data_IF_433417323049
#
_entry.id   IF_433417323049
#
_cell.length_a   1.000
_cell.length_b   1.000
_cell.length_c   1.000
_cell.angle_alpha   90.00
_cell.angle_beta   90.00
_cell.angle_gamma   90.00
#
_symmetry.space_group_name_H-M   'P 1'
#
loop_
_entity.id
_entity.type
_entity.pdbx_description
1 polymer ?
#
# COMPACT_ATOMS: atom_id res chain seq x y z
N UNK A 1 15.24 -1.82 17.52
CA UNK A 1 14.93 -3.28 17.70
C UNK A 1 15.77 -3.22 18.75
N UNK A 2 15.59 -4.31 20.00
CA UNK A 2 15.91 -4.87 21.42
C UNK A 2 16.87 -5.92 21.01
N UNK A 3 17.63 -5.70 20.46
CA UNK A 3 18.70 -6.55 19.93
C UNK A 3 19.90 -7.24 21.10
N UNK A 4 19.54 -5.81 22.03
CA UNK A 4 20.67 -6.56 22.81
C UNK A 4 20.23 -7.54 24.18
N UNK A 5 18.58 -7.10 24.28
CA UNK A 5 18.02 -7.87 25.26
C UNK A 5 18.33 -9.44 24.76
N UNK A 6 17.91 -9.70 23.66
CA UNK A 6 17.07 -11.08 22.91
C UNK A 6 18.37 -11.94 22.37
N UNK A 7 19.74 -11.02 21.60
CA UNK A 7 21.23 -11.59 21.87
C UNK A 7 20.62 -12.28 20.15
N UNK A 8 20.01 -12.49 19.44
CA UNK A 8 19.46 -13.38 18.41
C UNK A 8 20.28 -13.27 17.04
N UNK A 9 20.90 -13.84 16.57
CA UNK A 9 21.90 -13.98 15.47
C UNK A 9 21.02 -14.73 14.48
N UNK A 10 21.57 -14.25 13.09
CA UNK A 10 21.57 -14.87 11.68
C UNK A 10 19.72 -14.35 11.22
N UNK A 11 19.67 -13.53 11.91
CA UNK A 11 18.01 -12.66 11.13
C UNK A 11 18.36 -12.25 9.75
N UNK A 12 17.26 -12.44 8.75
CA UNK A 12 16.96 -11.79 8.10
C UNK A 12 17.41 -10.23 7.11
N UNK A 13 18.68 -10.31 6.42
CA UNK A 13 18.49 -8.39 6.66
C UNK A 13 17.28 -7.30 5.78
N UNK A 14 17.27 -6.70 6.86
CA UNK A 14 15.84 -6.00 7.00
C UNK A 14 16.34 -4.69 6.49
N UNK A 15 15.88 -4.01 5.77
CA UNK A 15 16.30 -2.41 4.96
C UNK A 15 15.26 -1.64 6.28
N UNK A 16 16.57 -0.61 7.10
CA UNK A 16 16.17 0.55 7.70
C UNK A 16 15.00 1.29 7.48
N UNK A 17 14.46 2.71 8.39
CA UNK A 17 13.72 3.31 8.16
C UNK A 17 15.27 4.62 8.20
N UNK A 18 14.92 5.52 7.01
CA UNK A 18 13.79 5.72 5.85
C UNK A 18 14.09 4.90 4.79
N UNK A 19 13.17 4.10 4.13
CA UNK A 19 13.37 2.74 3.38
C UNK A 19 12.23 2.82 2.22
N UNK A 20 13.18 2.70 0.96
CA UNK A 20 12.53 2.44 -0.59
C UNK A 20 11.90 0.96 -0.63
N UNK A 21 12.20 0.11 0.20
CA UNK A 21 11.73 -1.73 -0.03
C UNK A 21 11.55 -2.12 1.36
N UNK A 22 11.03 -3.11 1.69
CA UNK A 22 10.42 -3.86 2.74
C UNK A 22 9.11 -3.13 3.07
N UNK A 23 8.61 -1.85 2.41
CA UNK A 23 7.81 -1.28 2.60
C UNK A 23 6.22 -1.66 3.33
N UNK A 24 6.11 -1.48 4.60
CA UNK A 24 4.74 -1.82 5.13
C UNK A 24 3.34 -0.39 5.25
N UNK A 25 2.85 -0.71 3.73
CA UNK A 25 1.56 0.42 3.98
C UNK A 25 0.21 -0.39 4.59
N UNK A 26 -0.17 0.65 5.56
CA UNK A 26 -1.15 -0.01 6.85
C UNK A 26 -2.20 0.96 6.20
N UNK A 27 -3.66 -0.01 6.44
CA UNK A 27 -4.67 0.78 6.13
C UNK A 27 -5.59 0.94 7.29
N UNK A 28 -5.79 2.17 7.76
CA UNK A 28 -6.62 3.12 8.94
C UNK A 28 -7.72 3.18 7.92
N UNK A 29 -8.79 2.08 8.66
CA UNK A 29 -10.34 2.20 8.56
C UNK A 29 -11.30 3.16 9.59
N UNK A 30 -10.51 3.76 10.14
CA UNK A 30 -11.26 4.71 10.81
C UNK A 30 -10.49 4.22 12.09
N UNK A 31 -9.47 4.39 12.58
CA UNK A 31 -8.76 4.36 14.27
C UNK A 31 -9.29 5.50 14.66
N UNK A 32 -9.61 5.48 16.05
CA UNK A 32 -9.73 6.74 16.64
C UNK A 32 -8.50 7.77 16.81
N UNK A 33 -8.74 9.01 17.61
CA UNK A 33 -6.97 9.33 17.93
C UNK A 33 -6.44 8.73 19.21
N UNK A 34 -7.27 8.32 20.05
CA UNK A 34 -6.61 7.17 21.51
C UNK A 34 -5.92 5.77 20.40
N UNK A 35 -6.48 5.15 19.85
CA UNK A 35 -6.20 4.03 19.18
C UNK A 35 -5.02 4.12 17.94
N UNK A 36 -5.22 5.53 17.36
CA UNK A 36 -3.78 5.99 16.62
C UNK A 36 -2.61 6.42 17.38
N UNK A 37 -3.17 6.97 18.42
CA UNK A 37 -1.44 7.30 19.51
C UNK A 37 -0.91 5.48 19.87
N UNK A 38 -1.92 5.07 20.58
CA UNK A 38 -1.67 3.73 21.27
C UNK A 38 -0.89 2.56 20.07
N UNK A 39 -1.34 2.71 18.57
CA UNK A 39 -0.91 2.28 17.47
C UNK A 39 0.42 2.68 16.91
N UNK A 40 0.20 4.26 17.19
CA UNK A 40 1.88 4.83 17.16
C UNK A 40 2.93 4.42 17.36
N UNK A 41 3.00 4.41 19.44
CA UNK A 41 3.45 3.79 20.07
C UNK A 41 3.70 2.72 20.09
N UNK A 42 3.07 1.94 19.77
CA UNK A 42 3.40 0.22 19.52
C UNK A 42 3.89 0.30 18.51
N UNK A 43 3.72 0.61 17.58
CA UNK A 43 4.23 0.17 15.94
C UNK A 43 5.00 1.18 14.92
N UNK A 44 5.09 2.31 14.98
CA UNK A 44 5.69 3.28 14.55
C UNK A 44 7.10 2.87 13.83
N UNK A 45 8.08 2.37 14.34
CA UNK A 45 8.99 1.93 13.59
C UNK A 45 8.96 0.94 12.32
N UNK A 46 7.92 0.48 12.24
CA UNK A 46 7.88 -0.72 11.66
C UNK A 46 6.67 -0.17 10.60
N UNK A 47 6.06 0.93 10.65
CA UNK A 47 5.20 1.43 9.00
C UNK A 47 5.77 2.19 8.96
N UNK A 48 5.97 2.43 7.49
CA UNK A 48 6.28 3.06 6.74
C UNK A 48 5.27 4.58 5.90
N UNK A 49 4.14 4.21 5.52
CA UNK A 49 3.31 4.48 5.09
C UNK A 49 1.76 4.47 5.32
N UNK A 50 0.83 5.26 5.93
CA UNK A 50 -0.58 4.79 5.84
C UNK A 50 -1.49 5.45 5.13
N UNK A 51 -2.77 4.46 5.02
CA UNK A 51 -3.54 4.52 3.47
C UNK A 51 -5.11 4.92 4.32
N UNK A 52 -5.30 6.18 4.64
CA UNK A 52 -6.77 6.43 5.10
C UNK A 52 -7.99 5.70 4.18
N UNK A 53 -8.29 4.44 4.28
CA UNK A 53 -9.06 3.66 3.82
C UNK A 53 -10.34 3.96 3.03
N UNK A 54 -10.34 4.31 1.96
CA UNK A 54 -11.64 4.40 0.95
C UNK A 54 -12.24 6.10 0.90
N UNK A 55 -13.16 6.07 1.52
CA UNK A 55 -13.58 7.48 1.93
C UNK A 55 -13.78 8.18 3.49
N UNK A 56 -12.94 7.27 4.11
CA UNK A 56 -13.17 7.38 5.94
C UNK A 56 -12.83 8.77 6.26
N UNK A 57 -11.86 9.20 5.35
CA UNK A 57 -11.16 10.55 5.87
C UNK A 57 -11.87 11.93 5.50
N UNK A 58 -13.44 11.29 4.60
CA UNK A 58 -14.68 12.34 4.81
C UNK A 58 -15.13 12.52 5.70
N UNK A 59 -15.40 11.25 6.17
CA UNK A 59 -16.10 11.14 7.40
C UNK A 59 -15.35 11.04 8.83
N UNK A 60 -14.26 11.16 8.88
CA UNK A 60 -13.31 11.38 10.38
C UNK A 60 -13.71 12.73 10.86
N UNK A 61 -14.27 12.77 11.96
CA UNK A 61 -14.66 13.95 12.64
C UNK A 61 -13.33 14.75 12.95
N UNK A 62 -12.39 14.19 13.50
CA UNK A 62 -11.30 14.64 13.99
C UNK A 62 -10.06 14.66 13.09
N UNK A 63 -10.08 14.91 11.71
CA UNK A 63 -8.83 14.76 10.72
C UNK A 63 -7.58 15.09 11.08
N UNK A 64 -7.57 16.51 11.00
CA UNK A 64 -6.65 17.71 10.73
C UNK A 64 -5.88 16.64 12.47
N UNK A 65 -6.38 16.24 13.46
CA UNK A 65 -5.37 16.15 14.57
C UNK A 65 -5.15 14.83 14.27
N UNK A 66 -5.66 13.87 13.49
CA UNK A 66 -5.18 12.35 13.58
C UNK A 66 -3.80 12.65 12.36
N UNK A 67 -4.37 13.93 11.29
CA UNK A 67 -2.72 13.36 10.31
C UNK A 67 -1.84 14.55 11.42
N UNK A 68 -1.68 15.05 11.74
CA UNK A 68 -1.22 15.90 13.04
C UNK A 68 0.15 14.57 13.50
N UNK A 69 -0.87 13.59 14.37
CA UNK A 69 -0.13 12.47 14.87
C UNK A 69 0.63 11.89 13.70
N UNK A 70 0.26 11.21 12.60
CA UNK A 70 1.09 10.42 11.78
C UNK A 70 2.00 12.03 11.69
N UNK A 71 1.94 12.52 11.18
CA UNK A 71 3.39 14.12 10.92
C UNK A 71 4.14 13.67 12.25
N UNK A 72 4.46 13.70 13.28
CA UNK A 72 4.54 13.93 14.37
C UNK A 72 5.38 12.27 14.84
N UNK A 73 4.71 11.22 14.22
CA UNK A 73 5.82 10.14 14.11
C UNK A 73 6.67 10.14 12.93
N UNK A 74 6.71 11.55 11.91
CA UNK A 74 7.34 10.92 10.39
C UNK A 74 6.60 9.66 9.99
N UNK A 75 5.13 9.40 9.72
CA UNK A 75 4.56 8.90 8.85
C UNK A 75 3.77 9.48 7.93
N UNK A 76 4.08 9.62 6.22
CA UNK A 76 3.67 9.91 5.36
C UNK A 76 2.05 9.25 5.76
N UNK A 77 1.38 10.05 4.84
CA UNK A 77 -0.06 9.70 5.62
C UNK A 77 -0.84 10.08 3.32
N UNK A 78 -1.84 8.91 3.06
CA UNK A 78 -2.86 9.40 2.56
C UNK A 78 -4.36 9.40 2.02
N UNK A 79 -4.95 9.59 1.52
CA UNK A 79 -6.20 9.26 1.06
C UNK A 79 -6.50 8.17 0.11
N UNK A 80 -7.29 7.04 0.94
CA UNK A 80 -7.66 6.25 -0.46
C UNK A 80 -7.80 6.53 -1.60
N UNK A 81 -7.83 5.68 -2.64
CA UNK A 81 -8.26 6.18 -4.05
C UNK A 81 -9.83 6.23 -4.75
N UNK A 82 -10.30 5.55 -3.91
CA UNK A 82 -11.89 5.98 -3.78
C UNK A 82 -12.09 7.05 -3.57
N UNK A 83 -11.48 7.85 -2.37
CA UNK A 83 -11.54 9.87 -2.60
C UNK A 83 -11.25 10.19 -4.08
N UNK A 84 -10.12 10.16 -4.08
CA UNK A 84 -9.50 10.48 -5.67
C UNK A 84 -10.93 10.59 -6.83
N UNK A 85 -11.18 8.93 -7.13
CA UNK A 85 -12.22 8.87 -7.74
C UNK A 85 -13.89 9.55 -7.70
N UNK A 86 -13.92 9.62 -6.64
CA UNK A 86 -15.45 10.66 -6.31
C UNK A 86 -15.37 12.01 -6.29
N UNK A 87 -14.02 12.47 -6.03
CA UNK A 87 -13.57 13.89 -6.83
C UNK A 87 -13.54 13.87 -8.45
N UNK A 88 -12.98 12.76 -9.02
CA UNK A 88 -12.95 12.81 -10.26
C UNK A 88 -14.21 12.61 -10.92
N UNK A 89 -15.07 11.57 -10.82
CA UNK A 89 -16.59 11.71 -11.18
C UNK A 89 -17.65 12.53 -10.81
N UNK A 90 -16.93 13.75 -10.64
CA UNK A 90 -17.55 15.22 -10.08
C UNK A 90 -16.85 16.09 -10.68
N UNK A 91 -16.29 16.01 -11.57
CA UNK A 91 -15.11 17.25 -11.78
C UNK A 91 -14.56 17.98 -11.11
N UNK A 92 -14.37 17.58 -9.82
CA UNK A 92 -13.70 18.44 -8.86
C UNK A 92 -12.73 18.23 -8.67
N UNK A 93 -11.25 17.77 -9.86
CA UNK A 93 -10.01 17.47 -9.32
C UNK A 93 -8.74 18.74 -9.02
N UNK A 94 -9.58 19.70 -9.22
CA UNK A 94 -9.09 21.38 -8.68
C UNK A 94 -9.47 21.82 -6.85
N UNK A 95 -10.04 20.65 -7.15
CA UNK A 95 -10.41 20.59 -4.93
C UNK A 95 -10.32 20.15 -4.77
N UNK A 96 -9.86 18.58 -5.05
CA UNK A 96 -9.22 17.55 -4.66
C UNK A 96 -7.53 17.67 -4.55
N UNK A 97 -6.93 18.53 -4.93
CA UNK A 97 -5.55 19.27 -5.25
C UNK A 97 -5.59 20.38 -3.90
N UNK A 98 -6.64 21.07 -4.15
CA UNK A 98 -6.70 22.29 -2.37
C UNK A 98 -6.71 21.62 -1.18
N UNK A 99 -7.63 20.28 -1.45
CA UNK A 99 -7.60 19.53 0.01
C UNK A 99 -6.38 18.82 0.77
N UNK A 100 -5.34 18.12 -0.84
CA UNK A 100 -4.40 17.60 -0.52
C UNK A 100 -3.16 18.76 0.15
N UNK A 101 -3.55 20.05 -0.52
CA UNK A 101 -2.58 21.37 0.07
C UNK A 101 -2.66 21.42 1.35
N UNK A 102 -4.42 21.54 1.56
CA UNK A 102 -4.95 22.48 2.70
C UNK A 102 -4.17 21.36 3.85
N UNK A 103 -4.18 19.95 4.03
CA UNK A 103 -4.24 18.72 4.54
C UNK A 103 -2.74 18.28 5.07
N UNK A 104 -1.60 19.35 3.76
CA UNK A 104 -0.22 18.72 3.59
C UNK A 104 0.33 17.00 3.46
N UNK A 105 -1.11 16.41 2.85
CA UNK A 105 -0.63 15.45 2.53
C UNK A 105 0.51 15.50 1.67
N UNK A 106 1.57 14.73 1.24
CA UNK A 106 3.01 14.29 0.90
C UNK A 106 2.72 13.02 -0.50
N UNK A 107 1.78 12.36 0.09
CA UNK A 107 1.57 11.04 -0.89
C UNK A 107 0.28 11.28 -1.27
N UNK A 108 0.06 10.44 -2.44
CA UNK A 108 -1.22 10.25 -3.12
C UNK A 108 -1.54 9.47 -3.50
N UNK A 109 -2.88 8.77 -4.20
CA UNK A 109 -3.20 7.37 -4.70
C UNK A 109 -4.10 7.98 -5.72
N UNK A 110 -3.70 7.46 -7.06
CA UNK A 110 -4.64 7.61 -8.14
C UNK A 110 -5.21 6.08 -8.37
N UNK A 111 -6.20 5.94 -8.42
CA UNK A 111 -6.84 4.80 -8.76
C UNK A 111 -8.35 4.89 -9.69
N UNK A 112 -8.43 4.06 -10.50
CA UNK A 112 -9.66 3.92 -11.05
C UNK A 112 -11.00 2.24 -11.06
N UNK A 113 -10.20 2.04 -10.19
CA UNK A 113 -11.14 0.57 -9.63
C UNK A 113 -12.82 0.61 -9.36
N UNK A 114 -13.19 1.59 -9.21
CA UNK A 114 -15.19 2.56 -9.06
C UNK A 114 -15.37 3.06 -10.13
N UNK A 115 -14.65 3.55 -11.18
CA UNK A 115 -15.07 4.04 -11.88
C UNK A 115 -14.31 3.74 -13.54
N UNK A 116 -15.30 3.98 -14.46
CA UNK A 116 -14.53 3.80 -16.26
C UNK A 116 -13.77 5.06 -16.49
N UNK A 117 -12.25 4.98 -15.89
CA UNK A 117 -11.41 6.48 -16.48
C UNK A 117 -10.56 5.41 -17.68
N UNK A 118 -10.34 5.93 -18.70
CA UNK A 118 -9.51 6.03 -20.01
C UNK A 118 -7.82 5.75 -19.21
N UNK A 119 -7.30 4.59 -19.25
CA UNK A 119 -5.97 4.71 -18.88
C UNK A 119 -5.01 6.05 -19.29
N UNK A 120 -5.09 6.89 -20.79
CA UNK A 120 -4.44 8.12 -21.24
C UNK A 120 -4.50 9.32 -19.77
N UNK A 121 -6.11 9.22 -19.48
CA UNK A 121 -6.57 10.50 -18.80
C UNK A 121 -6.15 9.81 -17.06
N UNK A 122 -5.81 9.32 -16.80
CA UNK A 122 -5.93 8.58 -15.54
C UNK A 122 -3.91 8.98 -15.50
N UNK A 123 -3.17 8.67 -16.47
CA UNK A 123 -1.75 8.79 -16.71
C UNK A 123 -1.41 10.45 -16.28
N UNK A 124 -2.68 11.00 -17.23
CA UNK A 124 -2.25 12.77 -16.95
C UNK A 124 -2.70 12.94 -15.71
N UNK A 125 -3.51 12.67 -14.89
CA UNK A 125 -3.56 12.75 -13.17
C UNK A 125 -2.67 12.76 -12.75
N UNK A 126 -1.84 11.17 -12.80
CA UNK A 126 -0.15 11.01 -12.50
C UNK A 126 0.74 11.91 -12.65
N UNK A 127 0.66 11.92 -13.79
CA UNK A 127 2.14 13.24 -14.24
C UNK A 127 1.68 14.51 -13.82
N UNK A 128 0.16 14.88 -13.14
CA UNK A 128 0.24 16.39 -13.36
C UNK A 128 0.15 16.17 -11.25
N UNK A 129 0.07 15.20 -10.42
CA UNK A 129 -0.12 14.93 -9.47
C UNK A 129 1.28 14.68 -8.85
N UNK A 130 2.50 14.16 -9.73
CA UNK A 130 3.27 13.62 -9.50
C UNK A 130 4.65 15.05 -9.63
N UNK A 131 4.29 16.35 -10.08
CA UNK A 131 4.88 17.25 -10.06
C UNK A 131 5.37 17.71 -8.46
N UNK A 132 4.27 17.39 -7.30
CA UNK A 132 4.35 17.99 -6.40
C UNK A 132 4.17 17.10 -5.26
N UNK A 133 3.47 15.68 -5.32
CA UNK A 133 3.43 14.50 -4.54
C UNK A 133 3.97 13.03 -5.18
N UNK A 134 4.46 12.38 -3.69
CA UNK A 134 4.70 10.63 -4.53
C UNK A 134 3.47 10.01 -4.71
N UNK A 135 3.22 9.76 -5.87
CA UNK A 135 2.35 9.04 -6.47
C UNK A 135 2.05 7.61 -6.35
N UNK A 136 0.81 7.64 -5.66
CA UNK A 136 0.63 5.80 -5.73
C UNK A 136 -0.16 5.21 -6.94
N UNK A 137 0.01 4.69 -7.10
CA UNK A 137 -1.48 4.37 -8.73
C UNK A 137 -1.61 2.60 -8.64
N UNK A 138 -2.91 2.53 -8.36
CA UNK A 138 -3.25 1.17 -8.11
C UNK A 138 -3.98 1.16 -9.49
N UNK A 139 -3.49 0.00 -9.52
CA UNK A 139 -3.97 -1.14 -10.93
C UNK A 139 -4.26 -2.22 -10.18
N UNK A 140 -5.37 -2.45 -11.32
CA UNK A 140 -6.09 -3.45 -11.04
C UNK A 140 -7.88 -2.91 -11.06
N UNK A 141 -9.15 -4.62 -10.61
CA UNK A 141 -10.05 -3.83 -11.18
C UNK A 141 -10.86 -4.70 -10.05
N UNK A 142 -11.67 -3.50 -9.19
CA UNK A 142 -12.17 -4.15 -8.03
C UNK A 142 -14.08 -4.88 -8.29
N UNK A 143 -13.47 -5.31 -9.75
CA UNK A 143 -14.71 -6.11 -9.95
C UNK A 143 -14.06 -8.05 -10.48
N UNK A 144 -14.53 -8.61 -9.27
CA UNK A 144 -14.61 -9.62 -9.36
C UNK A 144 -14.32 -10.83 -10.81
N UNK A 145 -15.73 -10.13 -11.18
CA UNK A 145 -15.91 -11.15 -12.72
C UNK A 145 -15.18 -10.12 -14.00
N UNK A 146 -14.75 -8.90 -13.90
CA UNK A 146 -13.27 -8.26 -14.72
C UNK A 146 -12.24 -9.06 -15.08
N UNK A 147 -11.98 -9.90 -15.59
CA UNK A 147 -10.60 -10.68 -15.91
C UNK A 147 -9.91 -9.73 -17.13
N UNK A 148 -8.69 -9.28 -16.42
CA UNK A 148 -7.65 -8.32 -16.83
C UNK A 148 -6.70 -9.63 -17.52
N UNK A 149 -5.97 -10.07 -18.15
CA UNK A 149 -4.98 -10.30 -19.00
C UNK A 149 -3.70 -9.98 -18.38
N UNK A 150 -2.70 -10.42 -18.18
CA UNK A 150 -1.39 -10.67 -17.12
C UNK A 150 -0.70 -8.98 -18.51
N UNK A 151 -0.71 -9.44 -19.55
CA UNK A 151 -0.02 -8.38 -20.51
C UNK A 151 -0.67 -6.59 -20.25
N UNK A 152 -2.59 -6.23 -20.29
CA UNK A 152 -2.61 -5.38 -19.48
C UNK A 152 -2.15 -4.65 -18.48
N UNK A 153 -2.13 -5.72 -17.50
CA UNK A 153 -1.45 -5.74 -15.68
C UNK A 153 -0.34 -4.82 -15.75
N UNK A 154 0.81 -5.15 -17.05
CA UNK A 154 2.11 -4.90 -17.49
C UNK A 154 2.37 -3.46 -17.78
N UNK A 155 1.48 -3.36 -18.85
CA UNK A 155 1.78 -2.23 -19.97
C UNK A 155 0.51 -0.90 -19.12
N UNK A 156 -0.01 -1.38 -18.30
CA UNK A 156 -0.46 -0.01 -17.08
C UNK A 156 0.33 0.27 -16.26
N UNK A 157 1.00 -0.70 -15.71
CA UNK A 157 1.51 -0.81 -14.58
C UNK A 157 3.06 0.25 -15.07
N UNK A 158 3.82 0.02 -16.32
CA UNK A 158 4.51 0.70 -17.08
C UNK A 158 4.56 2.11 -17.45
N UNK A 159 3.15 2.09 -18.16
CA UNK A 159 2.32 3.89 -18.50
C UNK A 159 2.90 4.63 -17.30
N UNK A 160 2.59 4.60 -16.26
CA UNK A 160 1.90 4.89 -14.87
C UNK A 160 3.29 5.39 -13.75
N UNK A 161 4.41 4.37 -13.73
CA UNK A 161 5.40 4.48 -13.38
C UNK A 161 6.33 5.72 -14.48
N UNK A 162 6.15 5.34 -16.01
CA UNK A 162 5.89 6.11 -17.03
C UNK A 162 6.06 7.58 -16.97
N UNK A 163 4.62 8.22 -16.44
CA UNK A 163 3.67 9.18 -15.87
C UNK A 163 4.07 9.91 -14.53
N UNK A 164 5.15 9.28 -13.98
CA UNK A 164 5.68 9.41 -12.62
C UNK A 164 5.15 9.01 -11.50
N UNK A 165 4.83 8.08 -12.10
CA UNK A 165 3.95 7.14 -10.35
C UNK A 165 5.23 6.73 -9.18
N UNK A 166 4.97 6.98 -8.15
CA UNK A 166 6.55 6.71 -7.42
C UNK A 166 6.68 5.00 -6.88
N UNK A 167 5.37 4.45 -6.81
CA UNK A 167 4.94 3.25 -6.94
C UNK A 167 3.78 2.77 -7.20
N UNK A 168 3.29 1.61 -8.46
CA UNK A 168 2.30 1.11 -8.75
C UNK A 168 1.52 0.20 -7.94
N UNK A 169 0.39 -0.15 -6.95
CA UNK A 169 -0.47 -1.57 -6.08
C UNK A 169 -1.23 -1.82 -6.95
N UNK A 170 -0.17 -3.22 -6.94
CA UNK A 170 -1.12 -4.62 -7.05
C UNK A 170 -2.54 -4.64 -6.28
N UNK A 171 -3.35 -3.78 -7.09
CA UNK A 171 -5.03 -4.33 -6.36
C UNK A 171 -5.50 -5.75 -6.04
N UNK A 172 -5.93 -5.50 -4.53
CA UNK A 172 -6.68 -7.03 -3.95
C UNK A 172 -7.66 -6.64 -3.27
N UNK A 173 -8.34 -5.53 -3.33
CA UNK A 173 -9.49 -4.88 -2.06
C UNK A 173 -8.47 -5.20 -0.94
N UNK A 174 -9.28 -5.14 0.39
CA UNK A 174 -9.04 -5.06 1.98
C UNK A 174 -9.59 -6.82 2.18
N UNK A 175 -10.74 -7.51 1.38
CA UNK A 175 -10.55 -8.87 1.10
C UNK A 175 -9.97 -9.74 1.20
N UNK A 176 -8.66 -9.16 0.10
CA UNK A 176 -7.71 -10.18 -0.38
C UNK A 176 -8.21 -11.37 -1.45
N UNK A 177 -9.47 -11.07 -1.99
CA UNK A 177 -10.15 -11.66 -2.66
C UNK A 177 -10.45 -11.25 -3.74
N UNK A 178 -9.80 -10.49 -4.56
CA UNK A 178 -10.19 -9.89 -5.74
C UNK A 178 -8.34 -9.32 -6.85
N UNK A 179 -8.43 -9.14 -7.94
CA UNK A 179 -7.28 -8.41 -8.06
C UNK A 179 -6.52 -9.64 -8.59
N UNK A 180 -4.81 -9.49 -7.97
CA UNK A 180 -3.79 -10.18 -7.61
C UNK A 180 -4.25 -11.42 -6.90
N UNK A 181 -5.67 -11.71 -6.63
CA UNK A 181 -5.88 -13.05 -5.53
C UNK A 181 -7.29 -14.14 -6.63
N UNK A 182 -7.68 -14.81 -6.21
CA UNK A 182 -9.02 -15.25 -6.46
C UNK A 182 -9.82 -14.98 -5.36
N UNK A 183 -10.86 -15.52 -5.58
CA UNK A 183 -11.59 -15.30 -4.89
C UNK A 183 -11.83 -16.13 -3.61
N UNK A 184 -10.66 -17.52 -3.84
CA UNK A 184 -10.18 -18.31 -2.31
C UNK A 184 -9.63 -17.48 -1.21
N UNK A 185 -8.46 -16.31 -1.92
CA UNK A 185 -7.83 -15.83 -1.18
C UNK A 185 -6.55 -16.26 -1.34
N UNK A 186 -6.59 -17.04 -2.50
CA UNK A 186 -5.19 -17.70 -3.25
C UNK A 186 -4.49 -16.70 -4.29
N UNK A 187 -3.27 -16.57 -4.65
CA UNK A 187 -2.19 -15.74 -5.25
C UNK A 187 -2.72 -16.09 -6.63
N UNK A 188 -2.97 -15.21 -7.54
CA UNK A 188 -2.74 -15.67 -8.87
C UNK A 188 -1.25 -15.39 -9.50
N UNK A 189 -0.05 -16.81 -9.02
CA UNK A 189 1.33 -16.88 -8.93
C UNK A 189 1.79 -16.73 -10.48
N UNK A 190 0.86 -16.98 -11.71
CA UNK A 190 1.45 -16.58 -13.15
C UNK A 190 1.20 -15.07 -12.90
N UNK A 191 0.13 -14.79 -12.90
CA UNK A 191 0.30 -13.28 -12.72
C UNK A 191 1.49 -12.42 -12.58
N UNK A 192 1.38 -12.49 -10.97
CA UNK A 192 2.33 -11.99 -10.16
C UNK A 192 3.87 -12.07 -10.76
N UNK A 193 3.95 -13.20 -10.93
CA UNK A 193 4.87 -13.95 -12.05
C UNK A 193 5.73 -13.18 -12.94
N UNK A 194 4.75 -13.15 -14.07
CA UNK A 194 4.84 -12.03 -15.11
C UNK A 194 4.49 -10.60 -15.06
N UNK A 195 4.23 -9.97 -14.20
CA UNK A 195 4.89 -8.54 -13.38
C UNK A 195 6.08 -8.45 -13.06
N UNK A 196 6.55 -9.16 -12.25
CA UNK A 196 7.57 -8.91 -11.79
C UNK A 196 8.88 -9.26 -12.90
N UNK A 197 8.72 -10.00 -13.88
CA UNK A 197 9.85 -9.89 -14.67
C UNK A 197 9.69 -8.74 -15.67
N UNK A 198 9.00 -7.64 -15.48
CA UNK A 198 8.78 -6.71 -16.41
C UNK A 198 8.91 -5.10 -15.42
N UNK A 199 8.54 -5.68 -14.41
CA UNK A 199 8.32 -4.36 -13.24
C UNK A 199 9.27 -4.91 -11.38
N UNK A 200 10.27 -4.20 -11.97
CA UNK A 200 11.03 -4.12 -10.80
C UNK A 200 10.39 -4.38 -9.69
N UNK A 201 10.45 -5.18 -8.42
CA UNK A 201 9.66 -5.58 -7.87
C UNK A 201 9.85 -4.60 -6.53
N UNK A 202 10.71 -3.58 -6.56
CA UNK A 202 10.74 -2.34 -5.29
C UNK A 202 9.66 -1.78 -5.75
N UNK A 203 9.18 -1.04 -7.24
CA UNK A 203 8.06 -0.53 -7.60
C UNK A 203 6.99 -0.90 -7.42
N UNK A 204 7.09 -2.11 -6.90
CA UNK A 204 5.43 -2.88 -6.54
C UNK A 204 4.91 -2.34 -5.38
N UNK A 205 3.66 -2.26 -4.24
CA UNK A 205 3.44 -2.32 -3.30
C UNK A 205 2.73 -3.65 -3.82
N UNK A 206 2.54 -5.01 -3.09
CA UNK A 206 1.18 -5.50 -2.67
C UNK A 206 0.29 -5.48 -2.06
N UNK A 207 -0.81 -5.32 -1.96
CA UNK A 207 -1.79 -5.33 -1.23
C UNK A 207 -1.90 -7.08 -0.85
N UNK A 208 -2.01 -6.89 0.66
CA UNK A 208 -1.75 -8.42 1.45
C UNK A 208 -2.41 -8.19 2.39
N UNK A 209 -3.63 -8.36 2.74
CA UNK A 209 -4.45 -8.03 4.08
C UNK A 209 -4.78 -9.52 4.73
N UNK A 210 -4.35 -10.47 3.99
CA UNK A 210 -4.75 -11.68 4.84
C UNK A 210 -2.90 -12.40 5.15
N UNK A 211 -2.62 -12.74 6.16
CA UNK A 211 -1.39 -13.81 6.47
C UNK A 211 -1.00 -14.53 5.71
N UNK A 212 -2.02 -15.46 5.53
CA UNK A 212 -1.56 -16.26 4.30
C UNK A 212 -0.52 -15.82 2.82
N UNK A 213 -1.39 -14.80 2.61
CA UNK A 213 -1.06 -13.99 1.43
C UNK A 213 0.66 -13.31 1.59
N UNK A 214 0.84 -12.82 3.14
CA UNK A 214 1.94 -12.17 3.63
C UNK A 214 2.83 -13.10 3.14
N UNK A 215 2.73 -14.49 3.83
CA UNK A 215 3.89 -15.73 4.18
C UNK A 215 3.94 -15.56 2.69
N UNK A 216 3.15 -15.78 1.50
CA UNK A 216 3.38 -16.20 -0.07
C UNK A 216 4.38 -15.05 -0.41
N UNK A 217 4.04 -13.99 -0.14
CA UNK A 217 4.96 -12.69 -0.84
C UNK A 217 6.35 -13.23 -0.04
N UNK A 218 6.35 -13.54 1.08
CA UNK A 218 7.67 -13.16 1.57
C UNK A 218 8.71 -14.59 1.62
N UNK A 219 7.97 -15.18 1.21
CA UNK A 219 8.69 -16.94 0.86
C UNK A 219 9.16 -16.56 -0.40
N UNK A 220 8.63 -16.25 -1.34
CA UNK A 220 9.12 -16.36 -2.96
C UNK A 220 9.90 -15.11 -2.96
N UNK A 221 9.87 -13.86 -2.45
CA UNK A 221 10.86 -12.51 -2.71
C UNK A 221 11.34 -11.67 -1.00
N UNK A 222 11.19 -12.56 0.03
CA UNK A 222 11.72 -11.99 1.36
C UNK A 222 11.39 -11.31 1.81
N UNK A 223 12.03 -10.62 2.53
CA UNK A 223 11.88 -9.95 3.79
C UNK A 223 11.45 -8.30 3.50
N UNK A 224 11.93 -8.07 2.38
CA UNK A 224 12.09 -6.68 1.64
C UNK A 224 11.36 -6.47 0.97
N UNK A 225 10.27 -7.74 0.42
CA UNK A 225 8.90 -7.05 -0.69
C UNK A 225 8.00 -6.07 0.62
N UNK A 226 7.49 -5.07 -0.69
CA UNK A 226 6.25 -4.02 -0.11
C UNK A 226 5.66 -4.19 0.10
N UNK A 227 4.35 -4.61 1.35
CA UNK A 227 3.52 -4.75 1.63
C UNK A 227 2.22 -4.19 1.45
N UNK A 228 1.02 -3.88 1.30
CA UNK A 228 -0.21 -3.19 1.64
C UNK A 228 -1.33 -4.13 2.22
N UNK A 229 -2.22 -2.65 2.61
CA UNK A 229 -3.42 -3.03 2.74
C UNK A 229 -3.09 -3.79 4.44
N UNK A 230 -2.33 -3.76 5.24
CA UNK A 230 -1.67 -4.06 5.89
C UNK A 230 -3.27 -4.04 7.35
N UNK A 231 -3.58 -4.72 8.06
CA UNK A 231 -4.25 -3.98 9.05
C UNK A 231 -3.05 -3.34 10.31
N UNK A 232 -3.82 -2.14 11.43
CA UNK A 232 -3.08 -1.38 11.84
C UNK A 232 -2.56 -2.65 13.99
N UNK A 233 -3.26 -3.55 13.65
CA UNK A 233 -2.99 -4.76 14.76
C UNK A 233 -2.23 -5.83 14.05
N UNK A 234 -1.96 -5.91 12.85
CA UNK A 234 -1.39 -6.82 11.96
C UNK A 234 0.25 -6.66 11.59
N UNK A 235 0.98 -4.89 12.08
CA UNK A 235 2.22 -4.88 11.61
C UNK A 235 3.26 -5.54 12.41
N UNK A 236 2.92 -5.95 13.50
CA UNK A 236 4.42 -6.63 14.57
C UNK A 236 3.84 -8.27 14.22
N UNK A 237 2.67 -8.48 14.01
CA UNK A 237 2.98 -9.97 13.29
C UNK A 237 3.77 -10.29 11.83
N UNK A 238 3.38 -9.10 11.20
CA UNK A 238 3.82 -9.13 10.07
C UNK A 238 5.08 -8.87 9.51
N UNK A 239 6.30 -8.39 10.96
CA UNK A 239 7.45 -8.00 10.74
C UNK A 239 7.89 -9.06 11.63
N UNK A 240 7.22 -9.73 12.29
CA UNK A 240 7.89 -11.12 12.61
C UNK A 240 7.88 -12.62 11.99
N UNK A 241 6.94 -12.12 10.85
CA UNK A 241 6.81 -13.18 10.17
C UNK A 241 8.51 -12.76 9.01
N UNK A 242 8.24 -11.53 8.55
CA UNK A 242 9.56 -10.63 7.82
C UNK A 242 11.22 -11.14 8.67
N UNK A 243 11.27 -11.03 9.88
CA UNK A 243 12.35 -11.32 10.60
C UNK A 243 12.41 -13.24 10.64
N UNK A 244 11.20 -14.08 10.11
CA UNK A 244 11.19 -15.32 9.99
C UNK A 244 11.33 -15.89 11.79
N UNK A 245 10.54 -14.70 12.57
CA UNK A 245 10.55 -15.41 14.06
C UNK A 245 9.03 -15.80 14.42
N UNK A 246 7.97 -16.21 13.26
CA UNK A 246 6.92 -17.10 13.43
C UNK A 246 6.60 -18.93 12.55
N UNK A 247 6.38 -19.50 13.10
CA UNK A 247 5.90 -21.03 12.39
C UNK A 247 6.09 -20.89 10.57
N UNK A 248 5.47 -19.93 10.50
CA UNK A 248 5.02 -20.21 8.78
C UNK A 248 5.96 -19.42 8.09
N UNK A 249 7.13 -18.88 8.62
CA UNK A 249 8.43 -18.66 8.24
C UNK A 249 9.47 -18.55 8.67
N UNK A 250 9.79 -19.53 9.59
CA UNK A 250 10.64 -19.88 9.94
C UNK A 250 12.19 -20.43 9.47
N UNK A 251 11.88 -21.28 8.28
CA UNK A 251 12.53 -21.54 7.69
C UNK A 251 13.03 -20.92 6.48
N UNK A 252 12.19 -19.48 6.24
CA UNK A 252 12.79 -18.85 4.99
C UNK A 252 13.76 -18.57 4.73
N UNK A 253 14.81 -18.27 5.77
CA UNK A 253 16.03 -17.77 5.84
C UNK A 253 17.00 -18.24 6.66
N UNK A 254 16.93 -19.28 6.70
CA UNK A 254 17.81 -20.28 7.22
C UNK A 254 19.11 -20.69 6.17
#
# INVERSE_FOLDING_TARGET
>A
MNNELFALKNLPDRSQKPRNTGLTMVMDKGLSLRETSDFLDNSSDFVDIVKLGFGTSFVTKNLEEKLRLYREANIPVYFGGTLFEAYIVRDQFNDYRRLLEKTKITHVEVSDGSLELPHLEKCQYIQELSKDYHVLSEVGSKDAEKIIPPYEWIEQMERELEAGAWKVIGEARESGTVGIFRNSGEVRSGLVAEIIRKIPIEKVIWEAPQKSQQVWFLSLYGSNVNLGNIAPHEVLPLETLRLGLRGDSFDFFL
#
